data_IF_747571349049
#
_entry.id   IF_747571349049
#
_cell.length_a   1.000
_cell.length_b   1.000
_cell.length_c   1.000
_cell.angle_alpha   90.00
_cell.angle_beta   90.00
_cell.angle_gamma   90.00
#
_symmetry.space_group_name_H-M   'P 1'
#
loop_
_entity.id
_entity.type
_entity.pdbx_description
1 polymer ?
#
# COMPACT_ATOMS: atom_id res chain seq x y z
N UNK A 1 -6.65 -6.87 -42.81
CA UNK A 1 -5.48 -6.69 -42.31
C UNK A 1 -5.64 -7.68 -41.33
N UNK A 2 -5.17 -9.02 -41.02
CA UNK A 2 -5.44 -10.28 -40.41
C UNK A 2 -5.46 -10.07 -39.49
N UNK A 3 -5.62 -8.79 -38.47
CA UNK A 3 -5.75 -8.45 -36.83
C UNK A 3 -6.71 -8.23 -36.52
N UNK A 4 -8.27 -8.30 -37.43
CA UNK A 4 -8.77 -7.29 -36.79
C UNK A 4 -9.64 -7.84 -35.86
N UNK A 5 -9.72 -8.88 -35.12
CA UNK A 5 -10.89 -9.32 -34.37
C UNK A 5 -9.45 -9.01 -33.10
N UNK A 6 -8.48 -9.52 -32.76
CA UNK A 6 -7.46 -9.41 -31.53
C UNK A 6 -7.45 -7.80 -31.19
N UNK A 7 -7.10 -7.48 -32.77
CA UNK A 7 -6.83 -5.49 -31.95
C UNK A 7 -7.95 -5.09 -31.74
N UNK A 8 -9.45 -5.60 -31.92
CA UNK A 8 -10.54 -4.89 -31.61
C UNK A 8 -10.92 -5.45 -29.52
N UNK A 9 -10.89 -6.28 -29.66
CA UNK A 9 -10.71 -7.07 -28.19
C UNK A 9 -9.57 -6.72 -27.02
N UNK A 10 -8.00 -6.26 -27.56
CA UNK A 10 -7.57 -5.85 -27.11
C UNK A 10 -7.39 -4.00 -26.55
N UNK A 11 -8.25 -3.53 -27.94
CA UNK A 11 -8.65 -1.95 -27.89
C UNK A 11 -9.70 -2.20 -26.96
N UNK A 12 -10.61 -3.06 -26.60
CA UNK A 12 -11.54 -2.79 -25.63
C UNK A 12 -10.84 -2.90 -24.52
N UNK A 13 -10.34 -3.85 -24.17
CA UNK A 13 -9.77 -4.21 -22.73
C UNK A 13 -9.04 -2.89 -22.02
N UNK A 14 -8.15 -3.01 -22.91
CA UNK A 14 -7.39 -1.22 -22.80
C UNK A 14 -7.71 -0.44 -22.78
N UNK A 15 -9.02 0.00 -22.72
CA UNK A 15 -9.81 1.29 -23.23
C UNK A 15 -9.01 2.30 -23.67
N UNK A 16 -8.65 1.82 -25.09
CA UNK A 16 -8.09 2.82 -26.03
C UNK A 16 -7.89 2.51 -27.10
N UNK A 17 -8.24 3.66 -27.97
CA UNK A 17 -8.25 3.16 -30.04
C UNK A 17 -7.72 2.44 -30.59
N UNK A 18 -8.20 1.51 -31.40
CA UNK A 18 -7.82 0.39 -32.29
C UNK A 18 -6.86 0.82 -32.95
N UNK A 19 -6.85 2.23 -33.67
CA UNK A 19 -5.00 2.20 -34.62
C UNK A 19 -4.15 2.85 -33.80
N UNK A 20 -4.55 3.30 -32.29
CA UNK A 20 -2.90 3.18 -31.23
C UNK A 20 -2.63 1.69 -30.93
N UNK A 21 -3.67 0.71 -30.70
CA UNK A 21 -3.12 -0.60 -30.41
C UNK A 21 -2.40 -1.19 -31.64
N UNK A 22 -2.95 -1.33 -32.84
CA UNK A 22 -2.69 -1.59 -34.14
C UNK A 22 -0.84 -0.41 -34.63
N UNK A 23 -0.93 0.21 -34.39
CA UNK A 23 0.47 1.46 -34.45
C UNK A 23 1.47 0.40 -33.69
N UNK A 24 1.08 0.59 -32.20
CA UNK A 24 2.34 -0.62 -31.18
C UNK A 24 2.54 -1.83 -31.69
N UNK A 25 1.37 -2.46 -32.40
CA UNK A 25 2.06 -3.80 -33.00
C UNK A 25 2.06 -4.11 -33.91
N UNK A 26 2.13 -3.10 -34.88
CA UNK A 26 3.29 -2.50 -36.18
C UNK A 26 4.69 -2.53 -35.91
N UNK A 27 4.57 -1.23 -34.90
CA UNK A 27 6.16 -1.08 -34.73
C UNK A 27 7.00 -2.12 -33.87
N UNK A 28 6.31 -2.61 -33.34
CA UNK A 28 6.88 -4.18 -32.22
C UNK A 28 7.03 -5.59 -33.34
N UNK A 29 6.66 -5.61 -34.33
CA UNK A 29 6.28 -6.47 -35.62
C UNK A 29 7.79 -5.93 -36.38
N UNK A 30 7.64 -4.46 -36.85
CA UNK A 30 9.14 -4.10 -37.60
C UNK A 30 10.26 -4.20 -36.27
N UNK A 31 10.34 -4.47 -35.00
CA UNK A 31 11.20 -4.10 -34.42
C UNK A 31 12.01 -5.72 -33.88
N UNK A 32 10.97 -6.78 -33.88
CA UNK A 32 10.99 -8.16 -33.52
C UNK A 32 10.82 -9.17 -34.15
N UNK A 33 10.56 -8.78 -35.48
CA UNK A 33 9.92 -9.81 -36.85
C UNK A 33 9.18 -10.67 -36.34
N UNK A 34 7.96 -10.53 -35.51
CA UNK A 34 6.66 -11.23 -34.43
C UNK A 34 5.59 -11.06 -34.66
N UNK A 35 5.32 -11.63 -35.69
CA UNK A 35 3.60 -11.13 -36.22
C UNK A 35 2.56 -11.55 -35.66
N UNK A 36 2.45 -12.57 -34.83
CA UNK A 36 1.38 -13.03 -34.39
C UNK A 36 1.47 -13.06 -32.66
N UNK A 37 1.92 -11.77 -32.31
CA UNK A 37 1.66 -11.70 -31.12
C UNK A 37 0.42 -10.84 -30.24
N UNK A 38 -0.35 -10.05 -31.05
CA UNK A 38 -2.10 -9.94 -30.81
C UNK A 38 -2.56 -10.99 -30.30
N UNK A 39 -2.53 -11.61 -31.62
CA UNK A 39 -3.62 -13.59 -31.34
C UNK A 39 -3.20 -14.03 -29.92
N UNK A 40 -1.88 -14.05 -29.52
CA UNK A 40 -1.01 -14.77 -28.73
C UNK A 40 -2.38 -14.12 -27.05
N UNK A 41 -1.82 -12.99 -27.24
CA UNK A 41 -2.16 -12.48 -26.26
C UNK A 41 -3.63 -12.90 -25.94
N UNK A 42 -4.72 -12.49 -26.78
CA UNK A 42 -6.09 -12.72 -26.57
C UNK A 42 -6.29 -14.14 -26.19
N UNK A 43 -5.71 -15.22 -27.10
CA UNK A 43 -5.82 -16.62 -26.71
C UNK A 43 -5.56 -16.85 -25.34
N UNK A 44 -4.29 -16.37 -24.83
CA UNK A 44 -3.64 -16.64 -23.66
C UNK A 44 -4.94 -16.08 -22.69
N UNK A 45 -4.99 -14.57 -22.60
CA UNK A 45 -6.00 -14.07 -22.00
C UNK A 45 -7.59 -14.52 -21.65
N UNK A 46 -8.38 -15.33 -22.69
CA UNK A 46 -9.01 -16.15 -23.27
C UNK A 46 -9.03 -17.23 -22.33
N UNK A 47 -8.04 -18.26 -22.63
CA UNK A 47 -7.51 -19.54 -21.71
C UNK A 47 -7.59 -19.09 -20.19
N UNK A 48 -7.02 -17.79 -19.94
CA UNK A 48 -6.78 -17.09 -18.19
C UNK A 48 -8.28 -17.07 -17.56
N UNK A 49 -8.98 -16.34 -18.69
CA UNK A 49 -10.70 -15.74 -17.91
C UNK A 49 -11.58 -17.01 -18.03
N UNK A 50 -11.80 -18.28 -19.12
CA UNK A 50 -12.12 -19.17 -18.83
C UNK A 50 -11.67 -19.75 -17.65
N UNK A 51 -10.23 -20.25 -17.74
CA UNK A 51 -9.71 -21.13 -15.96
C UNK A 51 -10.62 -20.30 -15.01
N UNK A 52 -10.64 -19.05 -14.73
CA UNK A 52 -11.19 -18.14 -13.61
C UNK A 52 -12.84 -18.26 -13.78
N UNK A 53 -13.40 -18.31 -14.85
CA UNK A 53 -14.40 -18.89 -14.76
C UNK A 53 -14.91 -20.18 -14.07
N UNK A 54 -14.34 -20.69 -14.66
CA UNK A 54 -14.74 -22.22 -14.05
C UNK A 54 -14.36 -22.22 -12.55
N UNK A 55 -13.48 -22.49 -12.45
CA UNK A 55 -12.78 -21.87 -10.60
C UNK A 55 -13.96 -21.40 -9.96
N UNK A 56 -14.64 -20.17 -10.20
CA UNK A 56 -15.93 -19.26 -9.82
C UNK A 56 -17.04 -19.98 -10.28
N UNK A 57 -17.16 -20.95 -10.94
CA UNK A 57 -18.51 -22.33 -11.56
C UNK A 57 -19.30 -20.94 -12.01
N UNK A 58 -18.91 -20.16 -12.45
CA UNK A 58 -20.11 -19.38 -13.91
C UNK A 58 -19.29 -19.73 -15.54
N UNK A 59 -20.68 -19.39 -16.25
CA UNK A 59 -20.18 -19.79 -17.48
C UNK A 59 -19.22 -19.18 -17.80
N UNK A 60 -19.29 -19.30 -19.62
CA UNK A 60 -18.12 -18.19 -20.20
C UNK A 60 -18.44 -17.05 -20.70
N UNK A 61 -19.75 -17.10 -21.02
CA UNK A 61 -20.21 -15.38 -20.54
C UNK A 61 -21.28 -15.21 -19.72
N UNK A 62 -21.38 -15.10 -18.48
CA UNK A 62 -21.83 -14.39 -17.24
C UNK A 62 -22.20 -12.73 -17.23
N UNK A 63 -23.34 -12.52 -17.13
CA UNK A 63 -23.69 -11.53 -16.80
C UNK A 63 -22.48 -10.96 -15.66
N UNK A 64 -22.41 -9.27 -15.97
CA UNK A 64 -21.24 -9.12 -14.97
C UNK A 64 -21.83 -9.01 -13.50
N UNK A 65 -23.37 -8.97 -13.55
CA UNK A 65 -23.76 -9.04 -11.99
C UNK A 65 -23.44 -9.94 -11.32
N UNK A 66 -23.61 -11.36 -11.65
CA UNK A 66 -22.99 -12.46 -11.33
C UNK A 66 -21.36 -12.90 -11.32
N UNK A 67 -20.89 -11.99 -11.81
CA UNK A 67 -19.18 -12.57 -11.95
C UNK A 67 -18.61 -11.52 -10.61
N UNK A 68 -19.71 -10.20 -10.29
CA UNK A 68 -19.60 -9.36 -9.07
C UNK A 68 -19.76 -10.43 -7.95
N UNK A 69 -21.05 -10.81 -7.58
CA UNK A 69 -21.43 -11.62 -7.00
C UNK A 69 -20.39 -12.94 -6.91
N UNK A 70 -20.01 -13.70 -7.67
CA UNK A 70 -18.95 -14.38 -7.57
C UNK A 70 -17.78 -14.13 -7.13
N UNK A 71 -16.83 -13.16 -7.17
CA UNK A 71 -15.93 -12.09 -6.82
C UNK A 71 -16.22 -11.49 -5.50
N UNK A 72 -17.43 -11.71 -4.76
CA UNK A 72 -17.45 -10.88 -3.29
C UNK A 72 -17.62 -12.35 -2.72
N UNK A 73 -18.51 -13.30 -3.16
CA UNK A 73 -18.35 -14.51 -2.65
C UNK A 73 -16.85 -14.78 -1.96
N UNK A 74 -16.00 -15.19 -3.50
CA UNK A 74 -14.63 -15.50 -3.17
C UNK A 74 -13.98 -14.81 -2.29
N UNK A 75 -14.20 -13.27 -1.92
CA UNK A 75 -13.26 -12.49 -1.04
C UNK A 75 -13.90 -13.14 -0.01
N UNK A 76 -15.32 -13.04 0.42
CA UNK A 76 -15.71 -13.60 2.16
C UNK A 76 -15.20 -14.86 2.57
N UNK A 77 -14.94 -15.92 1.44
CA UNK A 77 -14.73 -17.24 1.98
C UNK A 77 -13.11 -17.22 2.21
N UNK A 78 -12.30 -16.30 1.12
CA UNK A 78 -10.91 -16.24 1.31
C UNK A 78 -10.59 -15.51 2.92
N UNK A 79 -11.11 -14.82 3.25
CA UNK A 79 -11.02 -13.84 4.57
C UNK A 79 -11.18 -14.37 5.59
N UNK A 80 -12.41 -15.42 5.85
CA UNK A 80 -12.59 -16.46 6.72
C UNK A 80 -11.45 -17.19 7.02
N UNK A 81 -11.09 -18.08 6.12
CA UNK A 81 -10.15 -18.65 6.28
C UNK A 81 -8.80 -18.36 6.19
N UNK A 82 -8.13 -17.29 5.58
CA UNK A 82 -7.06 -15.92 6.24
C UNK A 82 -7.48 -15.94 7.52
N UNK A 83 -8.40 -15.03 7.57
CA UNK A 83 -8.70 -14.46 9.33
C UNK A 83 -8.65 -15.54 10.13
N UNK A 84 -9.13 -17.07 10.05
CA UNK A 84 -8.91 -17.84 11.05
C UNK A 84 -7.22 -18.32 11.14
N UNK A 85 -6.45 -18.81 9.82
CA UNK A 85 -4.93 -18.66 9.82
C UNK A 85 -4.27 -17.64 10.77
N UNK A 86 -4.45 -16.70 10.70
CA UNK A 86 -4.19 -15.41 11.64
C UNK A 86 -4.77 -15.07 13.09
N UNK A 87 -5.84 -16.13 13.25
CA UNK A 87 -6.15 -16.23 14.96
C UNK A 87 -7.43 -14.94 14.93
N UNK A 88 -7.75 -14.56 13.61
CA UNK A 88 -8.76 -13.60 13.78
C UNK A 88 -7.99 -12.07 14.26
N UNK A 89 -7.47 -11.75 13.45
CA UNK A 89 -6.34 -10.55 14.19
C UNK A 89 -7.73 -9.21 14.20
N UNK A 90 -7.27 -8.71 15.41
CA UNK A 90 -7.52 -7.31 15.78
C UNK A 90 -7.08 -5.97 15.59
N UNK A 91 -6.51 -5.08 14.67
CA UNK A 91 -5.74 -4.17 14.37
C UNK A 91 -5.69 -2.92 15.33
N UNK A 92 -6.40 -3.17 16.73
CA UNK A 92 -6.45 -2.14 17.33
C UNK A 92 -5.22 -1.53 18.18
N UNK A 93 -4.26 -2.38 17.96
CA UNK A 93 -2.89 -2.85 18.97
C UNK A 93 -1.90 -3.62 18.42
N UNK A 94 -0.61 -3.69 18.01
CA UNK A 94 0.27 -4.49 17.85
C UNK A 94 -0.17 -5.76 18.09
N UNK A 95 -0.44 -5.71 19.30
CA UNK A 95 -0.40 -7.54 20.13
C UNK A 95 -1.87 -8.15 19.61
N UNK A 96 -2.66 -7.41 19.02
CA UNK A 96 -4.29 -8.13 18.40
C UNK A 96 -3.83 -8.88 16.95
N UNK A 97 -2.85 -8.04 16.11
CA UNK A 97 -2.42 -8.38 14.85
C UNK A 97 -1.07 -9.07 14.89
N UNK A 98 -0.26 -9.10 15.99
CA UNK A 98 0.81 -9.52 15.72
C UNK A 98 1.22 -11.04 15.30
N UNK A 99 0.12 -12.01 14.76
CA UNK A 99 0.26 -13.17 14.20
C UNK A 99 0.55 -12.71 12.91
N UNK A 100 -0.24 -11.90 12.59
CA UNK A 100 -0.47 -11.52 11.07
C UNK A 100 0.81 -11.03 10.27
N UNK A 101 1.38 -10.02 11.54
CA UNK A 101 2.43 -8.92 11.19
C UNK A 101 3.82 -9.95 11.40
N UNK A 102 3.79 -10.85 12.27
CA UNK A 102 4.77 -11.63 11.94
C UNK A 102 5.00 -12.69 10.79
N UNK A 103 3.81 -13.07 10.61
CA UNK A 103 4.05 -14.08 9.66
C UNK A 103 4.12 -13.60 7.91
N UNK A 104 3.64 -12.00 7.71
CA UNK A 104 4.42 -10.84 7.01
C UNK A 104 5.48 -11.24 6.59
N UNK A 105 6.21 -10.66 8.37
CA UNK A 105 7.85 -10.38 8.11
C UNK A 105 8.76 -11.64 7.66
N UNK A 106 8.66 -12.54 8.07
CA UNK A 106 8.50 -14.01 7.81
C UNK A 106 8.61 -14.09 6.51
N UNK A 107 7.60 -14.36 6.06
CA UNK A 107 7.21 -14.66 4.51
C UNK A 107 8.32 -13.41 3.64
N UNK A 108 8.49 -12.16 4.26
CA UNK A 108 8.98 -11.14 3.01
C UNK A 108 10.82 -11.69 3.10
N UNK A 109 10.89 -12.25 4.52
CA UNK A 109 12.34 -12.89 4.77
C UNK A 109 13.34 -11.43 3.81
N UNK A 110 13.21 -10.48 4.50
CA UNK A 110 14.15 -8.92 3.68
C UNK A 110 14.74 -8.69 4.77
N UNK A 111 16.31 -8.42 4.42
CA UNK A 111 17.35 -8.13 5.11
C UNK A 111 17.02 -6.77 5.83
N UNK A 112 17.87 -6.14 6.51
CA UNK A 112 18.32 -4.61 6.88
C UNK A 112 18.52 -3.47 5.75
N UNK A 113 17.59 -2.25 6.26
CA UNK A 113 17.55 -1.25 5.07
C UNK A 113 18.76 -0.07 5.50
N UNK A 114 18.61 0.64 5.13
CA UNK A 114 19.56 2.24 5.44
C UNK A 114 18.61 3.28 5.50
N UNK A 115 18.26 3.50 6.60
CA UNK A 115 17.53 4.35 7.32
C UNK A 115 17.55 5.65 8.28
N UNK A 116 16.84 6.57 7.82
CA UNK A 116 17.34 7.49 8.53
C UNK A 116 17.28 7.50 10.10
N UNK A 117 18.44 7.88 10.80
CA UNK A 117 18.83 7.96 12.29
C UNK A 117 17.43 8.67 13.21
N UNK A 118 17.17 8.05 14.40
CA UNK A 118 15.89 7.88 15.16
C UNK A 118 16.34 9.61 15.46
N UNK A 119 17.48 10.09 15.47
CA UNK A 119 18.28 11.06 16.17
C UNK A 119 18.00 12.43 15.50
N UNK A 120 18.64 11.88 14.43
CA UNK A 120 18.21 12.90 13.09
C UNK A 120 16.71 13.26 12.95
N UNK A 121 15.84 12.40 12.97
CA UNK A 121 13.84 12.44 12.78
C UNK A 121 13.59 13.66 13.70
N UNK A 122 14.23 13.32 15.10
CA UNK A 122 13.84 13.88 16.67
C UNK A 122 14.21 15.78 15.96
N UNK A 123 15.77 15.71 15.46
CA UNK A 123 16.25 16.89 14.91
C UNK A 123 14.97 17.58 13.82
N UNK A 124 14.70 17.01 13.28
CA UNK A 124 13.53 17.59 11.80
C UNK A 124 12.45 18.02 12.89
N UNK A 125 11.94 17.75 14.10
CA UNK A 125 11.17 18.01 14.22
C UNK A 125 11.25 19.18 15.54
N UNK A 126 12.33 19.31 16.08
CA UNK A 126 12.72 20.38 16.48
C UNK A 126 13.21 21.68 15.66
N UNK A 127 13.63 21.89 14.37
CA UNK A 127 14.10 22.74 13.71
C UNK A 127 12.52 23.37 12.94
N UNK A 128 11.54 21.89 12.52
CA UNK A 128 10.15 22.47 12.42
C UNK A 128 9.42 21.80 13.15
N UNK A 129 8.87 22.41 14.12
CA UNK A 129 7.90 21.84 15.02
C UNK A 129 6.31 21.64 14.02
N UNK A 130 5.60 20.44 14.40
CA UNK A 130 3.72 20.58 13.57
C UNK A 130 3.06 20.81 14.00
N UNK A 131 2.78 22.09 13.90
CA UNK A 131 1.91 23.00 14.33
C UNK A 131 0.51 22.87 14.73
N UNK A 132 -0.22 21.44 14.02
CA UNK A 132 -1.33 20.95 14.40
C UNK A 132 -1.50 19.95 15.21
N UNK A 133 -0.60 19.17 15.20
CA UNK A 133 -0.37 18.05 16.02
C UNK A 133 0.12 18.74 17.76
N UNK A 134 1.27 19.78 17.74
CA UNK A 134 1.10 20.41 18.75
C UNK A 134 0.11 20.80 19.61
N UNK A 135 -1.07 21.75 18.56
CA UNK A 135 -1.92 22.54 19.64
C UNK A 135 -3.23 21.23 19.73
N UNK A 136 -3.44 20.08 18.68
CA UNK A 136 -3.98 19.07 18.95
C UNK A 136 -4.04 18.42 20.41
N UNK A 137 -2.85 18.05 21.17
CA UNK A 137 -2.31 17.23 21.79
C UNK A 137 -2.48 18.58 23.33
N UNK A 138 -1.62 19.88 22.79
CA UNK A 138 -2.16 20.89 24.08
C UNK A 138 -0.79 20.58 24.23
N UNK A 139 0.44 20.19 23.22
CA UNK A 139 1.38 20.28 24.22
C UNK A 139 2.21 21.24 24.08
N UNK A 140 3.64 21.90 24.70
CA UNK A 140 4.41 23.09 24.79
C UNK A 140 5.46 23.39 23.70
N UNK A 141 6.32 22.48 23.89
CA UNK A 141 7.15 22.29 23.05
C UNK A 141 7.28 20.74 22.07
N UNK A 142 8.53 20.74 21.45
CA UNK A 142 8.81 19.35 20.84
C UNK A 142 9.20 18.82 21.85
N UNK A 143 10.29 18.93 22.74
CA UNK A 143 10.90 18.11 23.86
C UNK A 143 9.82 17.49 24.73
N UNK A 144 8.21 18.14 24.96
CA UNK A 144 7.59 17.72 26.23
C UNK A 144 6.75 16.64 24.83
N UNK A 145 6.29 16.72 23.34
CA UNK A 145 6.06 15.99 22.69
C UNK A 145 6.94 14.77 22.53
N UNK A 146 8.10 14.70 22.58
CA UNK A 146 8.86 13.67 22.19
C UNK A 146 8.85 12.61 23.38
N UNK A 147 8.81 13.57 25.02
CA UNK A 147 8.49 12.96 26.52
C UNK A 147 7.54 11.93 25.96
N UNK A 148 6.24 12.47 25.80
CA UNK A 148 4.96 11.94 25.77
C UNK A 148 4.69 10.34 24.39
N UNK A 149 5.42 10.83 23.51
CA UNK A 149 5.09 10.20 22.07
C UNK A 149 5.72 9.52 21.95
N UNK A 150 5.67 8.42 21.35
CA UNK A 150 6.72 8.00 19.95
C UNK A 150 7.08 8.43 19.15
N UNK A 151 8.29 8.30 18.93
CA UNK A 151 8.68 9.72 17.75
C UNK A 151 8.39 8.88 16.29
N UNK A 152 8.10 7.32 16.21
CA UNK A 152 7.80 7.02 14.90
C UNK A 152 6.46 7.03 14.43
N UNK A 153 5.23 6.48 16.13
CA UNK A 153 3.87 6.87 15.80
C UNK A 153 3.84 8.64 15.68
N UNK A 154 4.66 10.26 16.00
CA UNK A 154 4.51 11.43 15.62
C UNK A 154 5.37 11.04 13.78
N UNK A 155 5.71 11.01 13.71
CA UNK A 155 6.14 10.80 12.35
C UNK A 155 5.43 10.27 11.48
N UNK A 156 4.89 9.02 11.63
CA UNK A 156 3.62 8.30 11.08
C UNK A 156 2.65 9.47 11.16
N UNK A 157 2.00 10.37 11.86
CA UNK A 157 1.29 11.20 11.73
C UNK A 157 1.02 12.20 11.50
N UNK A 158 2.30 12.53 11.11
CA UNK A 158 2.31 14.18 10.25
C UNK A 158 1.73 14.24 9.35
N UNK A 159 2.01 12.88 8.32
CA UNK A 159 1.08 12.77 6.71
C UNK A 159 -0.30 13.06 6.43
N UNK A 160 -0.98 12.76 8.20
CA UNK A 160 -2.60 13.04 7.99
C UNK A 160 -2.60 14.36 9.23
N UNK A 161 -2.05 14.82 10.06
CA UNK A 161 -2.57 15.83 10.93
C UNK A 161 -1.98 17.41 10.22
N UNK A 162 -0.81 17.21 9.90
CA UNK A 162 -0.34 18.74 9.13
C UNK A 162 -0.61 18.81 7.98
N UNK A 163 -0.77 19.85 7.50
CA UNK A 163 -0.82 20.30 6.26
C UNK A 163 -0.04 20.14 4.92
N UNK A 164 -0.54 20.00 3.71
CA UNK A 164 0.28 20.10 2.27
C UNK A 164 1.24 20.88 2.08
N UNK A 165 0.84 22.32 2.85
CA UNK A 165 2.21 23.32 2.56
C UNK A 165 3.09 23.66 3.76
N UNK A 166 2.85 23.37 4.26
CA UNK A 166 3.59 23.32 5.66
C UNK A 166 4.40 21.86 5.52
N UNK A 167 3.80 20.23 5.34
CA UNK A 167 5.14 19.42 4.80
C UNK A 167 6.18 19.93 4.04
N UNK A 168 5.38 20.23 2.86
CA UNK A 168 6.04 20.40 1.40
C UNK A 168 7.29 21.51 0.97
N UNK A 169 6.79 22.82 1.94
CA UNK A 169 7.22 24.28 2.08
C UNK A 169 8.65 24.55 3.64
N UNK A 170 8.04 23.35 4.20
CA UNK A 170 8.70 23.57 5.78
C UNK A 170 9.30 22.36 6.03
N UNK A 171 8.37 21.15 6.58
CA UNK A 171 9.13 19.61 6.80
C UNK A 171 9.89 19.14 6.07
N UNK A 172 9.86 19.56 4.61
CA UNK A 172 10.59 18.28 3.51
C UNK A 172 11.68 19.18 3.32
N UNK A 173 12.08 20.38 3.42
CA UNK A 173 12.74 20.89 3.31
C UNK A 173 14.59 20.71 3.78
N UNK A 174 13.94 20.10 5.51
CA UNK A 174 15.36 19.79 6.05
C UNK A 174 15.12 18.16 5.27
N UNK A 175 14.91 17.95 4.80
CA UNK A 175 15.75 16.62 3.83
C UNK A 175 16.95 16.85 2.95
N UNK A 176 17.14 18.34 2.37
CA UNK A 176 17.93 18.85 1.57
C UNK A 176 19.42 18.72 1.93
N UNK A 177 19.73 18.42 2.87
CA UNK A 177 20.77 18.39 3.71
C UNK A 177 21.56 17.40 4.47
N UNK A 178 20.69 16.00 4.00
CA UNK A 178 21.08 15.03 4.74
C UNK A 178 22.20 14.36 4.04
N UNK A 179 23.45 13.78 4.90
CA UNK A 179 24.27 13.07 4.53
C UNK A 179 24.36 11.76 4.96
N UNK A 180 25.00 10.76 4.17
CA UNK A 180 25.56 9.46 4.58
C UNK A 180 25.49 9.41 5.80
N UNK A 181 26.20 9.92 6.48
CA UNK A 181 26.15 9.47 7.74
C UNK A 181 25.07 10.35 9.19
N UNK A 182 23.80 10.47 8.23
CA UNK A 182 22.68 10.92 8.91
C UNK A 182 21.69 9.48 8.98
N UNK A 183 21.60 8.38 7.98
CA UNK A 183 21.22 7.13 8.60
C UNK A 183 22.17 6.00 8.71
N UNK A 184 21.63 4.56 8.87
CA UNK A 184 21.95 3.70 9.75
C UNK A 184 21.45 2.44 9.36
N UNK A 185 22.19 1.33 9.53
CA UNK A 185 21.58 -0.05 8.82
C UNK A 185 20.74 -0.17 10.50
N UNK A 186 19.56 -0.90 9.66
CA UNK A 186 18.32 -1.41 10.71
C UNK A 186 17.00 -2.34 10.25
N UNK A 187 16.69 -2.98 11.08
CA UNK A 187 15.92 -3.60 10.55
C UNK A 187 14.20 -2.84 9.89
N UNK A 188 13.41 -3.03 9.64
CA UNK A 188 12.09 -2.57 8.60
C UNK A 188 11.17 -2.88 10.43
N UNK A 189 10.40 -1.65 10.81
CA UNK A 189 9.46 -1.77 11.54
C UNK A 189 8.12 -1.70 11.40
N UNK A 190 7.25 -2.49 11.72
CA UNK A 190 6.34 -3.06 11.74
C UNK A 190 5.17 -2.31 12.91
N UNK A 191 4.48 -1.36 12.75
CA UNK A 191 3.84 -0.59 13.66
C UNK A 191 2.44 -0.47 13.58
N UNK A 192 1.33 -0.82 15.05
CA UNK A 192 0.43 -0.44 15.24
C UNK A 192 -0.16 0.53 15.62
N UNK A 193 -0.31 1.81 15.27
CA UNK A 193 -0.42 3.35 16.01
C UNK A 193 -1.50 3.16 17.24
N UNK A 194 -1.20 3.96 18.47
CA UNK A 194 -1.84 4.31 19.06
C UNK A 194 -3.25 4.53 19.08
N UNK A 195 -4.41 4.12 19.66
CA UNK A 195 -5.72 4.64 19.08
C UNK A 195 -6.16 5.68 19.24
N UNK A 196 -5.06 6.53 19.97
CA UNK A 196 -5.33 8.26 20.39
C UNK A 196 -4.74 8.54 18.87
N UNK A 197 -4.31 8.25 17.99
CA UNK A 197 -3.81 8.66 16.79
C UNK A 197 -5.19 8.75 15.99
N UNK A 198 -6.30 7.71 16.13
CA UNK A 198 -7.42 7.69 15.57
C UNK A 198 -8.02 9.06 15.62
N UNK A 199 -8.11 9.31 16.48
CA UNK A 199 -9.06 10.47 17.33
C UNK A 199 -8.69 11.88 16.52
N UNK A 200 -7.16 11.63 15.85
CA UNK A 200 -6.48 12.91 15.10
C UNK A 200 -6.51 12.94 13.79
N UNK A 201 -6.27 11.01 13.47
CA UNK A 201 -7.01 10.84 11.97
C UNK A 201 -8.19 11.52 12.13
N UNK A 202 -9.25 11.14 12.00
CA UNK A 202 -11.02 11.18 12.23
C UNK A 202 -10.95 12.61 12.25
N UNK A 203 -10.13 13.36 12.59
CA UNK A 203 -10.64 14.89 12.53
C UNK A 203 -9.66 15.85 11.23
N UNK A 204 -8.75 15.26 10.15
CA UNK A 204 -8.02 15.37 9.54
C UNK A 204 -8.00 14.51 8.26
N UNK A 205 -8.32 13.21 8.40
CA UNK A 205 -8.64 11.98 7.03
C UNK A 205 -9.98 12.15 6.49
N UNK A 206 -9.49 12.89 5.43
CA UNK A 206 -10.34 13.23 4.21
C UNK A 206 -9.96 11.72 3.39
N UNK A 207 -11.40 10.74 3.56
CA UNK A 207 -11.23 9.33 3.04
C UNK A 207 -10.06 9.10 2.55
N UNK A 208 -9.28 8.38 3.11
CA UNK A 208 -8.03 7.03 2.70
C UNK A 208 -8.97 5.94 2.87
N UNK A 209 -8.99 5.25 1.77
CA UNK A 209 -9.44 3.70 1.79
C UNK A 209 -9.38 2.60 2.55
N UNK A 210 -7.55 2.36 2.76
CA UNK A 210 -6.75 1.35 3.86
C UNK A 210 -6.73 2.51 4.51
N UNK A 211 -5.88 1.43 5.38
CA UNK A 211 -5.48 1.84 7.17
C UNK A 211 -3.92 1.88 7.28
N UNK A 212 -3.26 1.28 6.20
CA UNK A 212 -1.71 1.09 6.04
C UNK A 212 -0.99 1.90 5.05
N UNK A 213 -0.01 2.17 5.80
CA UNK A 213 1.13 3.36 5.10
C UNK A 213 2.42 2.95 5.51
N UNK A 214 3.36 3.85 5.06
CA UNK A 214 4.81 3.39 5.17
C UNK A 214 5.17 4.89 4.81
N UNK A 215 6.97 4.75 6.16
CA UNK A 215 7.74 5.82 6.39
C UNK A 215 9.27 5.06 5.85
N UNK A 216 9.40 5.19 4.53
CA UNK A 216 10.59 4.80 3.35
C UNK A 216 11.66 5.24 4.30
N UNK A 217 11.84 6.31 3.95
CA UNK A 217 13.48 7.23 4.69
C UNK A 217 13.10 6.69 6.58
N UNK A 218 12.22 6.02 7.34
CA UNK A 218 12.55 5.23 8.14
C UNK A 218 12.32 4.33 8.32
N UNK A 219 12.10 3.48 7.43
CA UNK A 219 11.98 1.83 7.38
C UNK A 219 10.97 1.90 8.36
N UNK A 220 9.60 2.48 8.65
CA UNK A 220 8.43 1.71 9.02
C UNK A 220 7.30 1.52 8.77
N UNK A 221 6.38 0.62 8.68
CA UNK A 221 5.50 0.00 7.89
C UNK A 221 4.09 0.49 9.49
N UNK A 222 3.25 1.27 9.14
CA UNK A 222 2.52 1.65 10.47
C UNK A 222 0.89 1.63 9.58
N UNK A 223 -0.21 1.20 11.08
CA UNK A 223 -1.79 0.33 10.92
C UNK A 223 -2.26 1.41 11.34
N UNK A 224 -2.74 2.29 10.78
CA UNK A 224 -4.14 3.06 11.96
C UNK A 224 -5.11 2.20 12.21
N UNK A 225 -5.29 2.09 13.43
CA UNK A 225 -5.95 1.49 14.46
C UNK A 225 -7.36 1.44 14.08
N UNK A 226 -8.32 1.33 12.73
CA UNK A 226 -9.44 1.58 12.27
C UNK A 226 -10.48 0.12 12.50
N UNK A 227 -11.45 0.46 13.10
CA UNK A 227 -12.19 -0.44 13.32
C UNK A 227 -12.59 -1.43 12.06
N UNK A 228 -12.41 -2.78 12.13
CA UNK A 228 -12.57 -3.21 10.90
C UNK A 228 -13.94 -3.55 10.45
N UNK A 229 -14.41 -3.31 9.17
CA UNK A 229 -16.17 -3.49 9.31
C UNK A 229 -16.58 -3.67 7.61
N UNK A 230 -14.94 -4.45 7.14
CA UNK A 230 -15.57 -4.94 5.41
C UNK A 230 -15.33 -6.83 5.58
N UNK A 231 -15.90 -7.44 4.89
CA UNK A 231 -15.12 -8.13 4.11
C UNK A 231 -14.04 -7.66 3.33
N UNK A 232 -12.65 -9.09 3.52
CA UNK A 232 -11.26 -9.19 2.68
C UNK A 232 -10.67 -7.86 3.22
N UNK A 233 -10.54 -7.37 4.55
CA UNK A 233 -9.71 -6.48 5.38
C UNK A 233 -8.20 -7.29 6.13
N UNK A 234 -9.09 -8.53 6.51
CA UNK A 234 -7.51 -9.34 7.00
C UNK A 234 -6.51 -9.70 5.29
N UNK A 235 -7.21 -9.76 4.16
CA UNK A 235 -6.56 -10.42 3.18
C UNK A 235 -5.76 -8.97 2.71
N UNK A 236 -7.09 -7.88 2.67
CA UNK A 236 -5.67 -6.67 2.02
C UNK A 236 -4.73 -6.12 3.12
N UNK A 237 -5.31 -6.14 4.31
CA UNK A 237 -3.69 -5.71 5.51
C UNK A 237 -2.66 -6.73 5.12
N UNK A 238 -2.89 -7.81 5.59
CA UNK A 238 -1.67 -8.65 5.29
C UNK A 238 -0.63 -8.39 3.05
N UNK A 239 -1.43 -8.48 2.51
CA UNK A 239 -1.29 -8.37 1.02
C UNK A 239 -0.34 -6.98 0.89
N UNK A 240 -0.94 -5.55 1.60
CA UNK A 240 -0.54 -4.16 1.85
C UNK A 240 0.77 -4.30 2.89
N UNK A 241 0.88 -4.98 3.58
CA UNK A 241 1.94 -5.67 4.82
C UNK A 241 3.07 -5.94 3.53
N UNK A 242 2.84 -7.01 3.38
CA UNK A 242 3.77 -8.09 2.50
C UNK A 242 4.49 -7.10 1.23
N UNK A 243 3.78 -6.25 0.13
CA UNK A 243 3.84 -5.38 -0.46
C UNK A 243 4.98 -4.23 -0.08
N UNK A 244 4.83 -3.73 0.96
CA UNK A 244 5.71 -2.56 1.91
C UNK A 244 6.94 -2.78 1.80
N UNK A 245 6.68 -4.02 2.75
CA UNK A 245 8.04 -5.06 3.40
C UNK A 245 8.68 -5.01 2.02
N UNK A 246 8.45 -5.15 0.86
CA UNK A 246 9.09 -5.33 0.19
C UNK A 246 9.69 -4.15 -0.40
N UNK A 247 8.86 -3.38 -0.69
CA UNK A 247 8.64 -1.77 -1.17
C UNK A 247 10.01 -0.90 -0.18
N UNK A 248 9.70 -1.03 0.93
CA UNK A 248 10.65 -0.28 1.78
C UNK A 248 12.13 -0.96 1.21
N UNK A 249 12.82 -2.15 1.48
CA UNK A 249 13.49 -3.12 1.22
C UNK A 249 13.94 -3.05 0.06
N UNK A 250 13.29 -2.74 -1.23
CA UNK A 250 13.65 -2.46 -2.46
C UNK A 250 14.14 -0.90 -3.11
N UNK A 251 13.29 0.52 -1.71
CA UNK A 251 14.35 2.21 -1.94
C UNK A 251 15.27 1.71 -0.73
N UNK A 252 15.86 1.12 -0.02
CA UNK A 252 16.66 1.14 1.18
C UNK A 252 18.02 0.46 1.11
#
# INVERSE_FOLDING_TARGET
MPYSIALHKLAGILRTDKRTVAAICERMCDLFNKRDVPEKIVLENDKRVAEKLDALKLPLTPPAIEVHRALIRKVKTDEEKISELFKRPRCVNFEGCKTLLNFAQELANVGPGFFLKKEKAAEFLHLNPPPNMMKFFGYKDVDELLTKEDLLEVFSALRFVEDGTWLNNTFFAAYENLTFSDFEARKIEVRVLNGKWLEVAEAFLKKKYHNVSHLKELGVIFIVPIPATEDGETIRLFGLVLHYLHEINFYS
#
